data_IF_505256793511
#
_entry.id   IF_505256793511
#
_cell.length_a   1.000
_cell.length_b   1.000
_cell.length_c   1.000
_cell.angle_alpha   90.00
_cell.angle_beta   90.00
_cell.angle_gamma   90.00
#
_symmetry.space_group_name_H-M   'P 1'
#
loop_
_entity.id
_entity.type
_entity.pdbx_description
1 polymer ?
#
# COMPACT_ATOMS: atom_id res chain seq x y z
N UNK A 1 -1.33 -21.53 -40.68
CA UNK A 1 -0.74 -21.02 -39.80
C UNK A 1 -0.99 -20.00 -39.03
N UNK A 2 -0.59 -20.40 -37.87
CA UNK A 2 -0.67 -18.87 -36.50
C UNK A 2 0.18 -17.84 -36.61
N UNK A 3 -0.15 -16.37 -37.27
CA UNK A 3 0.39 -15.47 -37.31
C UNK A 3 -0.44 -14.64 -36.76
N UNK A 4 0.43 -13.00 -36.41
CA UNK A 4 0.19 -12.23 -35.67
C UNK A 4 0.05 -10.55 -36.38
N UNK A 5 -1.01 -11.55 -37.80
CA UNK A 5 -1.67 -10.35 -38.79
C UNK A 5 -2.60 -9.36 -38.55
N UNK A 6 -3.14 -9.60 -37.60
CA UNK A 6 -4.12 -9.12 -36.63
C UNK A 6 -3.88 -8.35 -35.23
N UNK A 7 -2.45 -8.22 -35.65
CA UNK A 7 -2.20 -7.82 -33.55
C UNK A 7 -2.39 -6.44 -33.00
N UNK A 8 -2.60 -6.17 -32.06
CA UNK A 8 -2.58 -4.15 -31.79
C UNK A 8 -1.88 -4.38 -30.72
N UNK A 9 -0.86 -2.91 -30.14
CA UNK A 9 0.05 -2.69 -29.07
C UNK A 9 -1.27 -1.80 -28.48
N UNK A 10 -1.31 -1.73 -27.31
CA UNK A 10 -1.86 -0.38 -27.12
C UNK A 10 -1.16 0.31 -25.81
N UNK A 11 -1.43 1.38 -25.13
CA UNK A 11 -0.42 2.15 -24.89
C UNK A 11 -1.03 3.07 -23.59
N UNK A 12 -1.07 3.12 -22.65
CA UNK A 12 -1.40 4.11 -21.36
C UNK A 12 -1.45 5.51 -21.75
N UNK A 13 -2.08 5.93 -22.68
CA UNK A 13 -2.66 7.48 -23.34
C UNK A 13 -2.99 8.60 -22.16
N UNK A 14 -3.86 7.36 -21.37
CA UNK A 14 -4.60 8.63 -20.22
C UNK A 14 -4.93 7.88 -19.00
N UNK A 15 -5.35 8.94 -18.06
CA UNK A 15 -5.54 8.23 -16.32
C UNK A 15 -6.83 9.08 -16.00
N UNK A 16 -8.08 7.61 -15.59
CA UNK A 16 -9.12 8.05 -14.68
C UNK A 16 -9.07 8.22 -13.37
N UNK A 17 -8.54 9.45 -13.04
CA UNK A 17 -8.44 9.55 -11.54
C UNK A 17 -9.62 9.32 -10.33
N UNK A 18 -9.49 8.48 -9.27
CA UNK A 18 -10.06 8.42 -7.83
C UNK A 18 -9.43 9.09 -7.25
N UNK A 19 -10.63 9.89 -5.59
CA UNK A 19 -10.24 10.88 -4.62
C UNK A 19 -9.87 9.58 -4.12
N UNK A 20 -9.43 10.29 -3.08
CA UNK A 20 -8.81 9.43 -1.72
C UNK A 20 -9.61 9.04 -1.53
N UNK A 21 -10.12 7.25 -1.07
CA UNK A 21 -11.15 6.43 -0.99
C UNK A 21 -10.56 5.07 0.13
N UNK A 22 -11.52 4.95 1.16
CA UNK A 22 -11.45 3.05 1.94
C UNK A 22 -11.47 2.58 1.11
N UNK A 23 -10.07 1.76 0.64
CA UNK A 23 -10.35 0.21 -0.05
C UNK A 23 -10.70 -1.21 1.10
N UNK A 24 -10.57 -2.06 0.37
CA UNK A 24 -11.82 -3.32 0.80
C UNK A 24 -10.52 -4.08 1.29
N UNK A 25 -10.56 -4.96 2.68
CA UNK A 25 -9.91 -5.58 2.71
C UNK A 25 -10.40 -6.72 2.38
N UNK A 26 -9.79 -7.96 1.07
CA UNK A 26 -9.57 -9.34 0.71
C UNK A 26 -10.01 -10.04 1.70
N UNK A 27 -10.22 -9.52 3.20
CA UNK A 27 -10.70 -11.01 4.11
C UNK A 27 -9.56 -11.37 5.19
N UNK A 28 -7.84 -11.17 5.07
CA UNK A 28 -6.26 -11.83 4.93
C UNK A 28 -5.87 -10.05 6.15
N UNK A 29 -6.49 -8.97 6.03
CA UNK A 29 -6.21 -7.93 6.60
C UNK A 29 -4.40 -7.50 6.08
N UNK A 30 -4.20 -7.85 5.10
CA UNK A 30 -2.76 -7.90 4.83
C UNK A 30 -2.79 -7.17 3.14
N UNK A 31 -3.79 -7.47 2.31
CA UNK A 31 -4.26 -7.54 0.83
C UNK A 31 -5.66 -6.28 1.02
N UNK A 32 -5.09 -5.04 0.77
CA UNK A 32 -5.98 -3.82 0.48
C UNK A 32 -7.20 -3.49 -1.02
N UNK A 33 -7.62 -3.74 -1.25
CA UNK A 33 -8.32 -3.64 -2.70
C UNK A 33 -9.26 -2.34 -3.17
N UNK A 34 -8.71 -1.26 -4.40
CA UNK A 34 -9.50 -0.94 -4.94
C UNK A 34 -10.60 -1.25 -6.01
N UNK A 35 -11.90 -0.98 -6.27
CA UNK A 35 -12.32 -1.06 -7.39
C UNK A 35 -11.42 -0.83 -8.68
N UNK A 36 -10.60 -0.47 -9.03
CA UNK A 36 -9.63 -0.71 -10.35
C UNK A 36 -9.00 -1.60 -10.32
N UNK A 37 -9.19 -2.21 -11.88
CA UNK A 37 -7.94 -3.14 -12.46
C UNK A 37 -6.91 -2.62 -12.09
N UNK A 38 -6.68 -1.33 -12.74
CA UNK A 38 -4.75 -1.20 -12.65
C UNK A 38 -4.85 0.55 -11.84
N UNK A 39 -3.14 0.50 -11.33
CA UNK A 39 -2.95 1.55 -11.21
C UNK A 39 -1.88 2.32 -12.08
N UNK A 40 -1.74 3.55 -12.33
CA UNK A 40 -0.65 3.96 -13.14
C UNK A 40 0.12 3.83 -12.20
N UNK A 41 1.46 4.27 -12.83
CA UNK A 41 2.85 4.51 -12.44
C UNK A 41 3.31 5.85 -12.91
N UNK A 42 2.47 6.33 -14.26
CA UNK A 42 3.12 7.63 -14.57
C UNK A 42 3.24 8.75 -13.69
N UNK A 43 4.03 9.74 -14.13
CA UNK A 43 4.31 10.99 -12.87
C UNK A 43 3.53 11.74 -13.19
N UNK A 44 2.98 11.83 -11.31
CA UNK A 44 1.91 12.91 -11.33
C UNK A 44 0.35 12.06 -11.13
N UNK A 45 0.90 10.64 -11.57
CA UNK A 45 -0.65 9.73 -11.08
C UNK A 45 -0.33 8.73 -9.90
N UNK A 46 0.49 8.72 -9.40
CA UNK A 46 1.10 7.85 -8.72
C UNK A 46 0.10 7.54 -7.92
N UNK A 47 0.03 6.43 -6.99
CA UNK A 47 -1.44 6.62 -6.16
C UNK A 47 -0.58 6.92 -4.96
N UNK A 48 -1.26 7.68 -3.81
CA UNK A 48 -1.06 7.96 -2.60
C UNK A 48 -1.83 7.30 -1.81
N UNK A 49 -1.10 6.59 -0.72
CA UNK A 49 -1.55 5.41 0.25
C UNK A 49 -1.56 5.94 1.69
N UNK A 50 -2.68 6.14 2.25
CA UNK A 50 -2.90 7.01 3.63
C UNK A 50 -3.03 5.56 4.84
N UNK A 51 -3.06 4.86 4.96
CA UNK A 51 -3.35 4.16 6.32
C UNK A 51 -4.05 4.79 7.04
N UNK A 52 -4.61 4.63 8.06
CA UNK A 52 -4.93 5.21 9.24
C UNK A 52 -3.79 5.22 10.02
N UNK A 53 -3.69 5.78 11.27
CA UNK A 53 -2.58 5.52 12.50
C UNK A 53 -1.89 7.04 12.51
N UNK A 54 -0.93 7.24 13.44
CA UNK A 54 0.42 8.34 14.45
C UNK A 54 1.12 8.59 13.40
N UNK A 55 1.12 9.86 13.23
CA UNK A 55 2.39 10.11 12.34
C UNK A 55 3.29 10.66 13.18
N UNK A 56 3.22 11.57 13.82
CA UNK A 56 3.94 12.50 15.05
C UNK A 56 3.68 12.47 16.25
N UNK A 57 4.10 12.67 17.02
CA UNK A 57 3.96 12.91 18.74
C UNK A 57 2.76 12.16 19.30
N UNK A 58 1.70 11.99 19.87
CA UNK A 58 1.14 11.59 20.74
C UNK A 58 1.57 10.58 21.72
N UNK A 59 2.92 10.93 22.46
CA UNK A 59 3.49 10.47 23.40
C UNK A 59 2.78 10.47 24.96
N UNK A 60 2.12 9.55 25.62
CA UNK A 60 1.74 9.17 26.49
C UNK A 60 2.49 9.15 27.60
N UNK A 61 2.03 10.02 28.95
CA UNK A 61 3.20 10.09 30.27
C UNK A 61 2.07 10.11 31.36
N UNK A 62 2.84 9.72 32.64
CA UNK A 62 2.38 9.93 34.08
C UNK A 62 1.74 11.33 33.61
N UNK A 63 0.96 11.78 34.40
CA UNK A 63 0.35 12.88 34.35
C UNK A 63 1.19 13.61 35.37
N UNK A 64 1.47 15.15 34.87
CA UNK A 64 2.84 16.41 35.49
C UNK A 64 1.48 16.75 37.03
N UNK A 65 0.23 16.63 36.96
CA UNK A 65 -0.25 17.26 38.17
C UNK A 65 -0.19 16.00 39.22
N UNK A 66 0.33 14.78 39.39
CA UNK A 66 0.16 13.75 39.80
C UNK A 66 -0.84 13.12 40.71
N UNK A 67 -1.88 13.56 39.83
CA UNK A 67 -3.21 12.94 40.31
C UNK A 67 -3.76 11.37 40.05
N UNK A 68 -4.27 10.82 40.49
CA UNK A 68 -4.78 9.39 40.31
C UNK A 68 -5.34 9.15 38.94
N UNK A 69 -5.07 8.06 38.63
CA UNK A 69 -5.92 7.51 37.37
C UNK A 69 -5.44 8.37 36.23
N UNK A 70 -5.01 9.15 36.01
CA UNK A 70 -4.98 10.36 34.94
C UNK A 70 -3.46 10.14 34.36
N UNK A 71 -3.05 10.26 32.97
CA UNK A 71 -2.18 10.49 32.10
C UNK A 71 -2.13 11.62 30.97
N UNK A 72 -0.69 12.46 30.82
CA UNK A 72 -1.09 13.14 30.07
C UNK A 72 -0.23 12.71 28.58
N UNK A 73 -0.89 13.56 27.67
CA UNK A 73 -0.40 12.69 26.20
C UNK A 73 -0.29 14.42 24.98
N UNK A 74 0.53 14.35 24.68
CA UNK A 74 1.88 15.30 23.99
C UNK A 74 0.67 15.46 22.25
N UNK A 75 0.78 16.58 21.99
CA UNK A 75 0.20 16.81 20.59
C UNK A 75 0.64 16.21 19.79
N UNK A 76 0.10 16.13 18.37
CA UNK A 76 1.01 15.23 17.27
C UNK A 76 0.11 15.48 16.47
N UNK A 77 0.53 14.17 15.18
CA UNK A 77 -0.56 14.56 13.94
C UNK A 77 -1.00 12.85 13.46
N UNK A 78 -1.94 12.79 13.12
CA UNK A 78 -2.26 11.33 12.76
C UNK A 78 -3.40 11.07 11.54
N UNK A 79 -3.32 9.87 10.41
CA UNK A 79 -4.30 10.06 9.02
C UNK A 79 -5.51 9.32 10.42
N UNK A 80 -6.75 9.93 10.28
CA UNK A 80 -7.66 9.27 10.47
C UNK A 80 -8.78 9.59 9.19
N UNK A 81 -9.37 8.12 8.77
CA UNK A 81 -10.24 8.74 7.84
C UNK A 81 -9.28 8.92 6.79
N UNK A 82 -7.89 8.56 6.36
CA UNK A 82 -7.44 8.81 5.11
C UNK A 82 -7.14 10.62 5.46
N UNK A 83 -7.67 11.63 6.27
CA UNK A 83 -7.43 12.74 6.68
C UNK A 83 -5.97 13.09 7.47
N UNK A 84 -5.47 14.08 7.14
CA UNK A 84 -4.29 14.75 8.12
C UNK A 84 -5.33 15.04 9.97
N UNK A 85 -4.90 14.83 10.03
CA UNK A 85 -5.59 15.42 11.54
C UNK A 85 -4.37 15.62 12.70
N UNK A 86 -4.93 17.23 12.71
CA UNK A 86 -3.74 17.74 13.86
C UNK A 86 -4.33 17.60 15.44
N UNK A 87 -3.86 16.69 16.50
CA UNK A 87 -4.70 17.35 18.23
C UNK A 87 -3.59 17.65 18.71
N UNK A 88 -4.39 18.55 19.84
CA UNK A 88 -3.55 19.17 20.96
C UNK A 88 -3.11 18.12 21.87
N UNK A 89 -2.33 18.78 22.73
CA UNK A 89 -1.69 17.77 24.19
C UNK A 89 -3.11 17.53 24.99
N UNK A 90 -3.26 16.67 25.65
CA UNK A 90 -4.34 16.59 26.62
C UNK A 90 -3.55 16.17 28.21
N UNK A 91 -3.74 16.72 28.75
CA UNK A 91 -3.74 16.94 29.99
C UNK A 91 -4.58 15.63 30.83
N UNK A 92 -4.27 15.11 32.58
CA UNK A 92 -5.12 14.14 32.94
C UNK A 92 -6.08 14.02 32.35
N UNK A 93 -5.77 12.85 31.33
CA UNK A 93 -6.68 11.91 30.64
C UNK A 93 -6.93 10.87 31.16
N UNK A 94 -8.20 10.61 31.68
CA UNK A 94 -9.14 9.76 33.36
C UNK A 94 -9.02 7.99 32.41
N UNK A 95 -8.20 7.71 33.02
CA UNK A 95 -8.22 6.17 33.49
C UNK A 95 -8.21 5.09 34.38
N UNK A 96 -9.64 5.41 34.97
CA UNK A 96 -10.20 4.85 36.08
C UNK A 96 -9.32 3.26 35.97
N UNK A 97 -9.16 2.94 38.10
CA UNK A 97 -8.60 1.55 38.21
C UNK A 97 -10.31 0.88 37.77
N UNK A 98 -9.80 -0.51 37.93
CA UNK A 98 -10.87 -1.71 38.01
C UNK A 98 -11.74 -1.57 39.60
N UNK A 99 -13.14 -1.89 39.21
CA UNK A 99 -13.68 -1.74 41.09
C UNK A 99 -14.14 -3.48 41.40
N UNK A 100 -14.14 -3.26 42.71
CA UNK A 100 -14.80 -4.88 43.27
C UNK A 100 -13.86 -5.56 43.09
N UNK A 101 -14.14 -7.54 42.84
CA UNK A 101 -13.20 -8.35 42.94
C UNK A 101 -11.66 -8.34 41.70
N UNK A 102 -12.20 -7.03 40.51
CA UNK A 102 -11.53 -6.88 39.33
C UNK A 102 -10.44 -6.03 39.67
N UNK A 103 -9.28 -6.49 39.63
CA UNK A 103 -7.94 -6.22 40.18
C UNK A 103 -7.32 -5.36 38.96
N UNK A 104 -7.23 -5.74 38.05
CA UNK A 104 -6.35 -5.02 36.75
C UNK A 104 -7.69 -4.66 35.24
N UNK A 105 -7.19 -3.57 34.46
CA UNK A 105 -7.87 -2.69 33.85
C UNK A 105 -6.94 -2.48 32.86
N UNK A 106 -7.38 -2.31 31.26
CA UNK A 106 -7.04 -1.59 30.20
C UNK A 106 -7.43 -1.08 29.21
N UNK A 107 -6.90 0.58 29.47
CA UNK A 107 -7.15 1.98 28.92
C UNK A 107 -6.49 1.76 27.42
N UNK A 108 -7.12 1.86 26.27
CA UNK A 108 -7.10 2.35 25.14
C UNK A 108 -6.83 3.65 24.76
N UNK A 109 -5.64 4.73 24.79
CA UNK A 109 -6.11 6.25 24.28
C UNK A 109 -5.55 6.12 22.92
N UNK A 110 -7.06 7.10 22.42
CA UNK A 110 -7.29 6.83 21.20
C UNK A 110 -7.85 8.47 20.55
N UNK A 111 -6.83 8.92 19.51
CA UNK A 111 -7.43 10.20 18.84
C UNK A 111 -8.71 9.74 18.13
N UNK A 112 -9.65 10.68 17.63
CA UNK A 112 -10.67 10.37 16.73
C UNK A 112 -10.49 11.57 15.92
N UNK A 113 -11.22 11.80 14.51
CA UNK A 113 -11.47 12.24 13.59
C UNK A 113 -11.01 13.76 13.39
N UNK A 114 -11.84 14.24 15.03
CA UNK A 114 -11.58 15.82 15.56
C UNK A 114 -10.16 16.08 15.86
N UNK A 115 -9.47 15.16 16.06
CA UNK A 115 -8.37 15.31 17.26
C UNK A 115 -8.07 15.02 18.44
N UNK A 116 -9.38 14.72 18.83
CA UNK A 116 -10.07 14.56 20.33
C UNK A 116 -9.37 13.11 20.77
N UNK A 117 -8.57 13.49 21.80
CA UNK A 117 -7.60 12.12 22.95
C UNK A 117 -8.93 11.78 24.03
N UNK A 118 -8.97 10.52 24.11
CA UNK A 118 -9.77 9.62 24.81
C UNK A 118 -9.44 8.63 25.00
N UNK A 119 -9.60 8.04 26.71
CA UNK A 119 -9.44 6.31 26.79
C UNK A 119 -10.59 5.92 26.69
N UNK A 120 -10.38 4.72 26.47
CA UNK A 120 -11.85 3.95 25.88
C UNK A 120 -11.40 2.51 26.92
N UNK A 121 -12.06 2.09 27.93
CA UNK A 121 -11.89 1.21 29.08
C UNK A 121 -11.89 0.09 28.21
N UNK A 122 -11.26 -0.98 28.47
CA UNK A 122 -11.81 -2.64 28.51
C UNK A 122 -12.92 -2.67 29.78
N UNK A 123 -12.56 -4.60 29.38
CA UNK A 123 -13.71 -5.22 30.53
C UNK A 123 -12.56 -5.24 32.19
N UNK A 124 -12.96 -4.86 33.27
CA UNK A 124 -11.75 -5.51 33.99
C UNK A 124 -11.99 -6.76 34.61
N UNK A 125 -10.90 -7.03 35.09
CA UNK A 125 -10.60 -9.03 35.09
C UNK A 125 -9.72 -9.16 36.74
N UNK A 126 -9.47 -9.98 36.93
CA UNK A 126 -8.75 -10.94 37.96
C UNK A 126 -6.90 -10.66 37.35
N UNK A 127 -6.90 -10.32 36.36
CA UNK A 127 -5.48 -10.64 35.53
C UNK A 127 -5.28 -9.90 34.04
N UNK A 128 -4.30 -9.49 34.04
CA UNK A 128 -4.28 -8.85 32.34
C UNK A 128 -4.33 -9.66 31.38
N UNK A 129 -4.99 -9.01 30.48
CA UNK A 129 -5.01 -10.05 28.84
C UNK A 129 -4.64 -9.79 27.60
N UNK A 130 -4.39 -10.16 26.83
CA UNK A 130 -3.59 -9.64 25.69
C UNK A 130 -4.74 -9.30 24.59
N UNK A 131 -5.87 -10.37 24.46
CA UNK A 131 -6.65 -10.29 23.49
C UNK A 131 -8.00 -9.16 23.93
N UNK A 132 -8.40 -8.31 22.82
CA UNK A 132 -9.06 -7.74 23.09
C UNK A 132 -10.50 -8.16 22.84
N UNK A 133 -11.31 -7.27 23.96
CA UNK A 133 -12.77 -7.08 24.19
C UNK A 133 -12.60 -8.85 24.90
N UNK A 134 -11.93 -8.96 25.57
CA UNK A 134 -11.77 -10.11 26.87
C UNK A 134 -11.63 -9.17 28.15
N UNK A 135 -12.16 -10.02 28.92
CA UNK A 135 -12.05 -9.68 30.53
C UNK A 135 -10.66 -9.25 31.07
N UNK A 136 -10.54 -8.09 31.24
CA UNK A 136 -8.84 -7.86 31.76
C UNK A 136 -7.61 -7.57 30.22
N UNK A 137 -8.12 -7.85 28.92
CA UNK A 137 -7.36 -6.94 28.20
C UNK A 137 -8.11 -5.72 27.28
N UNK A 138 -7.76 -4.83 26.39
CA UNK A 138 -8.20 -3.46 26.24
C UNK A 138 -9.23 -3.43 25.12
N UNK A 139 -9.91 -2.98 25.20
CA UNK A 139 -11.17 -2.45 24.19
C UNK A 139 -10.85 -2.70 22.96
N UNK A 140 -11.85 -2.94 22.27
CA UNK A 140 -12.27 -2.30 20.10
C UNK A 140 -12.15 -1.30 20.84
N UNK A 141 -11.63 -0.44 19.89
CA UNK A 141 -11.75 0.48 19.52
C UNK A 141 -12.95 1.30 17.93
N UNK A 142 -13.59 1.90 18.09
CA UNK A 142 -13.87 2.80 16.77
C UNK A 142 -13.58 2.87 15.46
N UNK A 143 -13.65 1.95 14.59
CA UNK A 143 -13.44 1.96 12.96
C UNK A 143 -12.86 3.48 12.93
N UNK A 144 -13.36 4.74 13.44
CA UNK A 144 -13.17 6.30 12.96
C UNK A 144 -11.76 6.77 13.94
N UNK A 145 -11.43 5.69 15.20
CA UNK A 145 -10.31 6.50 15.48
C UNK A 145 -8.98 5.54 15.37
N UNK A 146 -8.25 6.13 15.31
CA UNK A 146 -6.90 4.94 16.27
C UNK A 146 -5.91 4.90 17.57
N UNK A 147 -5.29 4.15 17.73
CA UNK A 147 -5.26 4.08 19.11
C UNK A 147 -3.54 3.96 19.11
N UNK A 148 -3.12 5.11 20.15
CA UNK A 148 -1.76 6.08 20.27
C UNK A 148 -0.89 5.34 21.34
N UNK A 149 -1.30 4.18 22.33
CA UNK A 149 -0.92 4.12 23.51
C UNK A 149 -2.03 3.08 24.32
N UNK A 150 -1.58 2.02 25.10
CA UNK A 150 -2.54 1.60 26.38
C UNK A 150 -1.72 2.26 27.78
N UNK A 151 -2.79 1.88 28.86
CA UNK A 151 -2.59 2.13 30.44
C UNK A 151 -3.28 1.27 30.80
N UNK A 152 -2.06 0.60 31.47
CA UNK A 152 -2.85 -0.88 32.23
C UNK A 152 -2.80 -0.73 33.35
N UNK A 153 -3.82 -0.95 34.58
CA UNK A 153 -3.36 -0.46 35.87
C UNK A 153 -4.14 -1.68 36.60
N UNK A 154 -2.85 -2.34 37.56
CA UNK A 154 -3.56 -3.00 38.51
C UNK A 154 -3.79 -2.71 39.74
N UNK A 155 -4.58 -3.27 41.02
CA UNK A 155 -5.04 -2.53 42.09
C UNK A 155 -6.80 -1.74 41.30
N UNK A 156 -7.39 -2.03 42.85
CA UNK A 156 -8.73 -1.17 42.51
C UNK A 156 -8.50 0.55 43.61
N UNK A 157 -7.37 0.75 44.57
CA UNK A 157 -7.30 1.38 45.09
C UNK A 157 -6.53 2.78 43.93
N UNK A 158 -7.17 4.54 43.70
CA UNK A 158 -7.01 5.43 43.31
C UNK A 158 -5.67 5.33 43.68
N UNK A 159 -4.71 5.80 42.56
CA UNK A 159 -3.26 6.01 42.70
C UNK A 159 -2.91 6.58 41.58
N UNK A 160 -1.71 7.22 41.30
CA UNK A 160 -0.58 7.69 40.11
C UNK A 160 -0.47 6.75 39.22
N UNK A 161 -0.60 6.87 37.74
CA UNK A 161 -0.42 6.46 36.61
C UNK A 161 1.05 6.60 36.78
N UNK A 162 2.00 5.09 36.61
CA UNK A 162 3.24 5.13 36.82
C UNK A 162 3.78 4.89 34.91
N UNK A 163 5.09 5.11 34.61
CA UNK A 163 5.85 5.24 33.47
C UNK A 163 5.74 3.17 33.23
N UNK A 164 5.44 2.78 34.14
CA UNK A 164 5.56 1.11 33.77
C UNK A 164 4.14 0.70 33.77
N UNK A 165 3.30 1.41 33.89
CA UNK A 165 1.68 1.20 33.09
C UNK A 165 1.37 1.67 32.10
N UNK A 166 2.03 2.34 31.13
CA UNK A 166 2.02 2.98 29.85
C UNK A 166 2.45 2.09 28.93
N UNK A 167 1.89 1.97 27.91
CA UNK A 167 2.39 0.96 26.70
C UNK A 167 2.12 1.43 25.29
N UNK A 168 2.98 2.07 24.45
CA UNK A 168 3.54 2.42 23.50
C UNK A 168 4.26 1.76 22.60
N UNK A 169 4.36 0.51 22.19
CA UNK A 169 5.06 -0.47 21.22
C UNK A 169 4.21 -0.38 19.48
N UNK A 170 5.24 0.38 18.94
CA UNK A 170 4.51 0.30 17.59
C UNK A 170 4.01 -1.04 17.08
N UNK A 171 2.70 -1.43 16.35
CA UNK A 171 2.11 -2.46 15.93
C UNK A 171 2.01 -3.74 16.90
N UNK A 172 1.61 -2.96 18.33
CA UNK A 172 0.99 -3.81 19.79
C UNK A 172 0.23 -2.95 20.54
N UNK A 173 0.33 -2.04 20.96
CA UNK A 173 -0.21 -1.17 21.51
C UNK A 173 -0.06 0.48 20.65
N UNK A 174 0.06 1.01 19.95
CA UNK A 174 0.28 2.23 19.15
C UNK A 174 0.29 1.86 16.95
N UNK A 175 -1.04 2.41 16.55
CA UNK A 175 -1.28 1.95 15.40
C UNK A 175 -0.33 3.15 14.77
N UNK A 176 0.93 3.21 13.74
CA UNK A 176 1.26 3.71 12.84
C UNK A 176 0.88 3.86 11.76
N UNK A 177 0.62 4.99 10.90
CA UNK A 177 0.40 4.92 9.49
C UNK A 177 1.20 4.35 8.64
N UNK A 178 2.63 4.34 8.89
CA UNK A 178 3.95 3.65 8.25
C UNK A 178 4.25 2.13 8.58
N UNK A 179 3.24 1.66 9.48
CA UNK A 179 3.71 0.38 9.86
C UNK A 179 2.19 -0.56 9.99
N UNK A 180 2.29 -1.85 9.38
CA UNK A 180 3.67 -2.68 8.83
C UNK A 180 3.97 -2.05 7.67
N UNK A 181 4.78 -2.37 6.87
CA UNK A 181 5.55 -1.52 5.29
C UNK A 181 4.63 -2.21 4.23
N UNK A 182 4.40 -1.63 3.24
CA UNK A 182 3.48 -2.02 2.65
C UNK A 182 4.00 -1.73 1.00
N UNK A 183 3.69 -2.43 0.16
CA UNK A 183 3.80 -2.34 -1.34
C UNK A 183 2.63 -2.03 -1.86
N UNK A 184 3.13 -1.27 -3.37
CA UNK A 184 1.81 -1.36 -4.26
C UNK A 184 1.77 -1.83 -5.58
N UNK A 185 0.86 -2.79 -5.26
CA UNK A 185 0.58 -3.74 -6.29
C UNK A 185 0.11 -3.02 -7.75
N UNK A 186 0.43 -1.93 -8.48
CA UNK A 186 0.17 -1.77 -9.90
C UNK A 186 -0.94 -2.11 -10.51
N UNK A 187 -0.59 -3.25 -10.43
CA UNK A 187 -1.25 -4.94 -11.45
C UNK A 187 -2.44 -5.05 -11.00
N UNK A 188 -2.72 -5.18 -9.85
CA UNK A 188 -3.91 -5.67 -9.07
C UNK A 188 -4.60 -4.12 -8.75
N UNK A 189 -4.21 -3.25 -8.99
CA UNK A 189 -4.61 -2.28 -8.25
C UNK A 189 -5.05 -2.01 -6.34
N UNK A 190 -3.92 -2.66 -5.66
CA UNK A 190 -4.28 -3.08 -4.37
C UNK A 190 -2.58 -2.57 -3.73
N UNK A 191 -3.18 -2.67 -2.47
CA UNK A 191 -1.78 -2.22 -1.60
C UNK A 191 -1.58 -3.55 -0.68
N UNK A 192 -0.71 -4.20 -0.69
CA UNK A 192 -0.16 -5.40 0.49
C UNK A 192 0.62 -5.01 1.59
N UNK A 193 0.45 -5.32 2.51
CA UNK A 193 0.54 -5.13 3.46
C UNK A 193 2.30 -6.13 3.97
N UNK A 194 3.25 -6.88 4.67
CA UNK A 194 4.24 -7.34 4.91
C UNK A 194 3.53 -7.59 5.98
N UNK A 195 3.09 -8.22 6.56
CA UNK A 195 2.08 -8.33 7.54
C UNK A 195 0.53 -8.14 8.03
N UNK A 196 0.12 -8.94 8.33
CA UNK A 196 -1.60 -8.70 8.95
C UNK A 196 -1.98 -7.19 9.79
N UNK A 197 -2.51 -6.35 9.19
CA UNK A 197 -3.00 -5.48 9.99
C UNK A 197 -3.22 -6.15 11.82
N UNK A 198 -3.46 -5.38 12.56
CA UNK A 198 -4.10 -5.44 13.76
C UNK A 198 -5.55 -5.47 13.57
N UNK A 199 -5.93 -6.51 14.25
CA UNK A 199 -7.65 -6.98 14.32
C UNK A 199 -8.01 -5.81 15.69
N UNK A 200 -7.61 -4.52 15.77
CA UNK A 200 -8.17 -3.89 17.20
C UNK A 200 -9.63 -3.26 17.13
N UNK A 201 -10.18 -2.92 15.85
CA UNK A 201 -11.38 -1.95 16.22
C UNK A 201 -12.32 -2.71 16.18
N UNK A 202 -13.79 -1.92 16.39
CA UNK A 202 -15.04 -3.06 16.25
C UNK A 202 -15.19 -3.60 15.31
N UNK A 203 -15.76 -5.00 15.67
CA UNK A 203 -15.96 -6.32 14.60
C UNK A 203 -14.37 -6.82 14.09
N UNK A 204 -13.80 -6.70 15.18
CA UNK A 204 -12.45 -7.27 15.01
C UNK A 204 -12.15 -6.94 13.24
N UNK A 205 -12.14 -5.54 13.44
CA UNK A 205 -11.31 -5.57 11.90
C UNK A 205 -10.19 -4.34 11.86
N UNK A 206 -9.05 -4.53 10.76
CA UNK A 206 -8.05 -3.91 10.97
C UNK A 206 -8.50 -2.59 10.76
N UNK A 207 -7.23 -1.61 11.26
CA UNK A 207 -7.44 0.02 10.85
C UNK A 207 -7.89 0.15 8.85
N UNK A 208 -8.05 1.08 8.74
CA UNK A 208 -8.77 1.53 7.61
C UNK A 208 -7.83 1.37 6.55
N UNK A 209 -7.59 1.45 5.68
CA UNK A 209 -6.22 1.95 4.14
C UNK A 209 -6.86 3.40 3.30
N UNK A 210 -6.84 4.17 3.25
CA UNK A 210 -7.14 4.44 2.02
C UNK A 210 -6.26 4.96 0.89
N UNK A 211 -6.23 5.02 -0.48
CA UNK A 211 -5.39 5.71 -1.68
C UNK A 211 -6.76 6.34 -2.48
N UNK A 212 -5.96 7.43 -2.84
CA UNK A 212 -6.32 8.00 -4.30
C UNK A 212 -5.45 7.38 -5.04
N UNK A 213 -5.89 7.50 -6.21
CA UNK A 213 -5.26 6.48 -7.52
C UNK A 213 -5.65 6.76 -9.24
N UNK A 214 -5.00 6.52 -9.78
CA UNK A 214 -5.73 6.65 -11.48
C UNK A 214 -5.81 5.21 -11.98
N UNK A 215 -6.71 4.81 -12.87
CA UNK A 215 -6.83 3.97 -13.53
C UNK A 215 -6.37 4.14 -14.82
N UNK A 216 -5.30 3.51 -15.83
CA UNK A 216 -5.10 3.60 -17.00
C UNK A 216 -5.80 3.55 -18.29
N UNK A 217 -6.11 4.31 -18.86
CA UNK A 217 -6.93 4.86 -19.72
C UNK A 217 -6.09 4.08 -21.18
N UNK A 218 -5.93 3.43 -22.11
CA UNK A 218 -5.37 2.76 -22.82
C UNK A 218 -5.52 3.18 -24.48
N UNK A 219 -4.74 3.79 -25.15
CA UNK A 219 -4.53 4.42 -26.71
C UNK A 219 -3.92 3.62 -27.43
N UNK A 220 -4.51 3.17 -29.01
CA UNK A 220 -3.43 2.18 -29.58
C UNK A 220 -2.17 2.86 -30.26
N UNK A 221 -1.15 2.22 -30.53
CA UNK A 221 0.20 2.40 -30.63
C UNK A 221 0.09 2.65 -31.79
N UNK A 222 0.35 3.50 -32.60
CA UNK A 222 0.43 4.47 -34.06
C UNK A 222 1.15 2.98 -35.21
N UNK A 223 -0.11 2.13 -35.60
CA UNK A 223 0.98 1.02 -36.79
C UNK A 223 1.95 0.45 -36.03
N UNK A 224 2.28 0.10 -34.59
CA UNK A 224 3.35 -0.77 -34.18
C UNK A 224 3.41 -2.33 -34.69
N UNK A 225 4.10 -2.25 -35.26
CA UNK A 225 4.77 -3.85 -35.63
C UNK A 225 6.32 -4.14 -34.10
N UNK A 226 6.57 -5.55 -34.57
CA UNK A 226 7.52 -6.51 -34.08
C UNK A 226 7.85 -5.97 -32.02
N UNK A 227 6.66 -6.52 -31.90
CA UNK A 227 6.19 -6.48 -30.04
C UNK A 227 7.16 -7.50 -29.60
N UNK A 228 8.27 -7.39 -28.65
CA UNK A 228 8.52 -8.15 -27.80
C UNK A 228 8.43 -8.15 -26.42
N UNK A 229 7.64 -8.93 -25.56
CA UNK A 229 7.29 -9.42 -24.18
C UNK A 229 8.50 -8.59 -23.76
N UNK A 230 8.29 -8.10 -22.54
CA UNK A 230 9.07 -7.95 -21.34
C UNK A 230 9.09 -9.47 -20.56
N UNK A 231 9.69 -10.04 -20.86
CA UNK A 231 10.10 -11.29 -19.75
C UNK A 231 11.78 -11.72 -19.50
N UNK A 232 11.30 -12.88 -18.23
CA UNK A 232 12.48 -13.32 -17.52
C UNK A 232 12.83 -14.59 -18.79
N UNK A 233 14.16 -14.59 -19.35
CA UNK A 233 15.04 -15.43 -19.93
C UNK A 233 16.22 -16.24 -18.74
N UNK A 234 16.41 -17.28 -19.38
CA UNK A 234 17.45 -18.65 -18.39
C UNK A 234 18.62 -18.66 -19.43
N UNK A 235 19.83 -18.80 -19.03
CA UNK A 235 20.61 -19.28 -19.24
C UNK A 235 21.38 -20.60 -18.62
N UNK A 236 21.87 -21.24 -19.33
CA UNK A 236 22.65 -22.29 -18.93
C UNK A 236 23.87 -22.47 -19.08
N UNK A 237 25.16 -22.46 -17.99
CA UNK A 237 26.23 -22.91 -18.47
C UNK A 237 27.00 -23.69 -17.50
N UNK A 238 27.70 -24.96 -17.95
CA UNK A 238 28.65 -25.86 -17.50
C UNK A 238 29.95 -25.08 -17.29
N UNK A 239 31.23 -25.80 -16.37
CA UNK A 239 32.30 -25.89 -16.07
C UNK A 239 32.40 -27.38 -16.05
N UNK A 240 33.41 -27.94 -17.06
CA UNK A 240 33.90 -29.85 -16.87
C UNK A 240 35.18 -29.68 -15.93
N UNK A 241 34.58 -30.42 -15.18
CA UNK A 241 36.10 -30.93 -14.26
C UNK A 241 36.37 -32.17 -14.27
N UNK A 242 37.22 -32.43 -14.08
CA UNK A 242 38.37 -34.00 -14.00
C UNK A 242 36.74 -34.93 -13.27
N UNK A 243 36.32 -36.01 -14.00
CA UNK A 243 35.19 -36.87 -13.55
C UNK A 243 33.54 -36.06 -13.32
N UNK A 244 33.87 -35.25 -13.70
CA UNK A 244 32.13 -34.54 -13.53
C UNK A 244 31.69 -33.22 -14.24
N UNK A 245 30.65 -32.39 -14.25
CA UNK A 245 30.29 -31.61 -14.99
C UNK A 245 29.84 -30.53 -14.18
N UNK A 246 29.86 -29.49 -13.81
CA UNK A 246 29.23 -28.54 -12.48
C UNK A 246 28.08 -27.71 -14.04
N UNK A 247 26.75 -27.65 -13.31
CA UNK A 247 26.14 -26.83 -13.73
C UNK A 247 25.93 -25.64 -13.19
N UNK A 248 25.57 -24.33 -13.69
CA UNK A 248 25.14 -23.25 -13.63
C UNK A 248 23.58 -22.95 -14.65
N UNK A 249 22.79 -21.81 -13.91
CA UNK A 249 21.77 -21.55 -13.91
C UNK A 249 21.77 -19.86 -14.21
N UNK A 250 21.62 -19.03 -14.88
CA UNK A 250 21.38 -17.35 -14.29
C UNK A 250 19.66 -16.75 -15.14
N UNK A 251 19.38 -16.24 -14.03
CA UNK A 251 17.72 -15.40 -15.00
C UNK A 251 17.99 -13.92 -15.25
N UNK A 252 17.24 -13.75 -16.15
CA UNK A 252 17.51 -12.20 -16.68
C UNK A 252 15.87 -11.60 -16.66
N UNK A 253 15.65 -10.25 -16.61
CA UNK A 253 14.10 -9.80 -16.68
C UNK A 253 14.70 -9.34 -17.92
N UNK A 254 14.01 -9.31 -18.91
CA UNK A 254 14.43 -8.41 -20.34
C UNK A 254 13.80 -7.44 -20.78
N UNK A 255 13.94 -6.10 -21.32
CA UNK A 255 13.25 -4.99 -21.93
C UNK A 255 11.96 -5.25 -23.27
N UNK A 256 10.90 -5.26 -22.57
CA UNK A 256 9.69 -5.25 -23.57
C UNK A 256 10.67 -4.18 -24.92
N UNK A 257 10.14 -4.26 -26.51
CA UNK A 257 10.12 -3.76 -27.16
C UNK A 257 9.33 -3.36 -27.97
N UNK A 258 8.77 -2.36 -29.23
CA UNK A 258 8.17 -2.91 -30.40
C UNK A 258 8.87 -1.36 -31.34
N UNK A 259 7.77 -1.24 -32.43
CA UNK A 259 8.32 -0.03 -33.36
C UNK A 259 7.13 0.47 -33.53
N UNK A 260 7.36 1.88 -33.89
CA UNK A 260 6.09 3.00 -34.03
C UNK A 260 6.14 3.52 -34.88
N UNK A 261 5.10 3.41 -36.27
CA UNK A 261 5.24 4.66 -36.76
C UNK A 261 4.82 5.95 -36.54
N UNK A 262 5.64 6.80 -36.91
CA UNK A 262 5.03 7.92 -36.47
C UNK A 262 3.85 8.99 -37.54
N UNK A 263 3.66 10.35 -37.18
CA UNK A 263 2.89 10.90 -38.25
C UNK A 263 4.37 12.03 -38.69
N UNK A 264 4.68 12.78 -37.75
CA UNK A 264 5.90 13.85 -37.27
C UNK A 264 7.37 13.19 -36.75
N UNK A 265 6.84 12.33 -35.87
CA UNK A 265 7.98 11.99 -34.87
C UNK A 265 7.94 13.00 -33.96
N UNK A 266 8.03 14.39 -33.29
CA UNK A 266 7.72 15.60 -32.81
C UNK A 266 6.53 15.76 -31.41
N UNK A 267 5.17 15.41 -32.35
CA UNK A 267 3.83 16.17 -31.10
C UNK A 267 2.98 14.96 -31.36
N UNK A 268 3.29 13.47 -32.03
CA UNK A 268 2.76 12.38 -31.60
C UNK A 268 2.58 12.32 -30.20
N UNK A 269 1.49 11.80 -29.71
CA UNK A 269 0.77 11.63 -28.40
C UNK A 269 1.77 10.58 -27.49
N UNK A 270 2.49 9.43 -28.09
CA UNK A 270 3.37 8.64 -27.49
C UNK A 270 4.82 8.90 -27.31
N UNK A 271 5.42 9.78 -28.27
CA UNK A 271 6.47 10.37 -28.45
C UNK A 271 6.82 12.18 -26.76
N UNK A 272 5.82 11.94 -26.62
CA UNK A 272 5.68 12.67 -25.66
C UNK A 272 5.42 12.30 -24.23
N UNK A 273 5.55 11.09 -24.01
CA UNK A 273 5.17 9.91 -22.80
C UNK A 273 6.18 9.25 -22.86
N UNK A 274 7.92 10.02 -23.62
CA UNK A 274 9.47 9.14 -23.65
C UNK A 274 9.76 9.42 -22.06
N UNK A 275 10.17 8.58 -21.12
CA UNK A 275 10.44 8.37 -20.19
C UNK A 275 9.66 8.51 -19.30
N UNK A 276 8.36 8.10 -19.44
CA UNK A 276 7.33 7.78 -18.38
C UNK A 276 6.82 6.21 -18.51
N UNK A 277 6.51 6.03 -16.98
CA UNK A 277 6.44 4.33 -16.42
C UNK A 277 5.15 4.60 -16.99
N UNK A 278 4.28 3.27 -17.68
CA UNK A 278 3.33 2.82 -18.74
C UNK A 278 2.76 1.86 -18.54
N UNK A 279 1.81 1.53 -18.58
CA UNK A 279 1.40 0.18 -18.85
C UNK A 279 1.16 -0.07 -20.62
N UNK A 280 1.18 -1.13 -21.24
CA UNK A 280 1.58 -1.70 -22.17
C UNK A 280 0.45 -3.09 -22.45
N UNK A 281 -0.39 -3.15 -23.65
CA UNK A 281 -0.84 -4.45 -23.91
C UNK A 281 -0.77 -4.73 -25.20
N UNK A 282 -0.39 -6.20 -25.43
CA UNK A 282 -0.70 -6.77 -26.62
C UNK A 282 -1.05 -7.79 -26.76
N UNK A 283 -1.70 -7.41 -28.26
CA UNK A 283 -3.14 -7.88 -28.58
C UNK A 283 -2.23 -8.84 -30.07
N UNK A 284 -2.20 -10.22 -29.44
CA UNK A 284 -1.94 -11.92 -30.91
C UNK A 284 -2.85 -11.13 -31.85
N UNK A 285 -4.14 -11.53 -31.72
CA UNK A 285 -5.15 -11.32 -32.35
C UNK A 285 -6.27 -9.64 -32.04
N UNK A 286 -6.55 -8.70 -32.18
CA UNK A 286 -7.39 -7.63 -31.84
C UNK A 286 -8.60 -8.24 -31.80
N UNK A 287 -9.02 -8.99 -32.72
CA UNK A 287 -10.46 -9.88 -32.62
C UNK A 287 -10.64 -10.48 -31.25
N UNK A 288 -9.24 -10.91 -30.26
CA UNK A 288 -9.41 -11.84 -29.42
C UNK A 288 -9.36 -10.87 -28.27
N UNK A 289 -9.76 -11.31 -26.96
CA UNK A 289 -9.60 -10.50 -25.57
C UNK A 289 -8.56 -11.01 -24.92
N UNK A 290 -7.51 -11.71 -25.52
CA UNK A 290 -6.40 -12.91 -24.73
C UNK A 290 -5.28 -11.52 -24.79
N UNK A 291 -4.50 -10.83 -24.24
CA UNK A 291 -3.06 -9.77 -24.26
C UNK A 291 -2.07 -9.92 -23.24
N UNK A 292 -0.95 -9.99 -23.76
CA UNK A 292 0.23 -9.94 -22.54
C UNK A 292 -0.10 -8.42 -22.52
N UNK A 293 0.24 -8.15 -21.06
CA UNK A 293 0.34 -6.90 -20.23
C UNK A 293 1.74 -6.99 -19.61
N UNK A 294 2.61 -5.63 -20.25
CA UNK A 294 3.77 -5.08 -19.80
C UNK A 294 3.54 -3.77 -19.02
N UNK A 295 4.22 -3.21 -17.49
CA UNK A 295 4.13 -1.96 -17.33
C UNK A 295 6.08 -2.16 -17.54
N UNK A 296 6.37 -0.79 -17.85
CA UNK A 296 7.58 -0.35 -17.52
C UNK A 296 7.51 1.34 -18.12
N UNK A 297 9.21 1.38 -17.72
CA UNK A 297 9.42 2.96 -18.61
C UNK A 297 9.77 2.97 -20.32
N UNK A 298 9.08 4.03 -20.89
CA UNK A 298 9.19 4.22 -22.05
C UNK A 298 10.32 4.76 -22.57
N UNK A 299 11.17 4.27 -23.35
CA UNK A 299 12.27 4.26 -24.32
C UNK A 299 11.96 4.42 -25.46
N UNK A 300 12.07 5.57 -26.16
CA UNK A 300 11.87 5.78 -27.70
C UNK A 300 13.44 6.35 -28.34
N UNK A 301 13.37 5.78 -29.15
CA UNK A 301 14.47 6.05 -30.10
C UNK A 301 13.97 6.13 -31.69
N UNK A 302 14.11 7.74 -32.49
CA UNK A 302 13.04 7.84 -33.31
C UNK A 302 14.50 8.38 -34.80
N UNK A 303 13.85 7.72 -35.81
CA UNK A 303 14.70 8.03 -37.06
C UNK A 303 14.01 8.72 -38.24
N UNK A 304 14.38 9.81 -39.01
CA UNK A 304 13.99 10.39 -39.87
C UNK A 304 14.16 10.17 -41.49
N UNK A 305 13.93 8.96 -42.00
CA UNK A 305 14.63 8.55 -43.11
C UNK A 305 14.17 9.54 -44.36
N UNK A 306 14.80 9.97 -45.03
CA UNK A 306 13.76 10.76 -46.38
C UNK A 306 12.92 9.79 -47.47
N UNK A 307 13.26 8.70 -47.31
CA UNK A 307 12.54 7.85 -48.12
C UNK A 307 11.27 6.68 -48.00
N UNK A 308 11.13 6.75 -46.62
CA UNK A 308 10.32 5.94 -45.70
C UNK A 308 9.32 6.07 -44.68
N UNK A 309 8.56 5.93 -44.09
CA UNK A 309 8.03 6.44 -43.08
C UNK A 309 9.21 6.78 -41.84
N UNK A 310 8.56 8.09 -41.15
CA UNK A 310 9.47 8.31 -39.65
C UNK A 310 9.02 6.94 -38.57
N UNK A 311 9.79 6.41 -37.65
CA UNK A 311 9.42 5.28 -36.77
C UNK A 311 9.86 5.81 -35.34
N UNK A 312 9.77 5.14 -34.89
CA UNK A 312 10.62 5.31 -33.16
C UNK A 312 10.43 3.16 -33.02
N UNK A 313 11.85 3.20 -32.65
CA UNK A 313 12.27 1.86 -31.75
C UNK A 313 11.98 2.23 -30.34
N UNK A 314 10.70 1.15 -30.09
CA UNK A 314 10.26 1.95 -28.39
C UNK A 314 11.01 0.31 -27.46
N UNK A 315 11.36 0.75 -25.86
CA UNK A 315 11.54 0.02 -25.27
C UNK A 315 10.65 0.05 -23.68
N UNK A 316 10.52 -0.80 -23.39
CA UNK A 316 9.71 -0.68 -22.48
C UNK A 316 10.58 -1.76 -21.05
N UNK A 317 11.27 -0.73 -20.28
CA UNK A 317 11.98 -1.20 -18.98
C UNK A 317 11.03 -1.56 -17.81
N UNK A 318 10.92 -2.79 -17.38
CA UNK A 318 10.30 -3.54 -16.62
C UNK A 318 10.82 -3.46 -15.00
N UNK A 319 10.50 -3.51 -14.32
CA UNK A 319 10.71 -3.54 -12.72
C UNK A 319 10.25 -5.62 -12.67
N UNK A 320 9.33 -5.57 -13.11
CA UNK A 320 8.66 -6.82 -13.21
C UNK A 320 8.31 -7.93 -14.35
N UNK A 321 8.29 -9.21 -14.31
CA UNK A 321 7.81 -9.75 -15.87
C UNK A 321 6.39 -9.54 -15.77
N UNK A 322 6.28 -9.41 -17.47
CA UNK A 322 4.80 -8.91 -17.05
C UNK A 322 3.76 -10.04 -17.47
N UNK A 323 2.77 -10.17 -17.90
CA UNK A 323 1.64 -10.98 -17.50
C UNK A 323 0.33 -11.55 -18.98
N UNK A 324 0.48 -12.69 -19.21
CA UNK A 324 -0.73 -13.38 -20.04
C UNK A 324 -1.80 -13.21 -19.59
N UNK A 325 -2.91 -12.48 -19.64
CA UNK A 325 -4.46 -12.00 -19.48
C UNK A 325 -5.31 -12.86 -20.43
N UNK A 326 -6.03 -13.87 -20.43
CA UNK A 326 -6.71 -15.23 -20.94
C UNK A 326 -8.19 -14.37 -20.25
N UNK A 327 -8.80 -14.51 -21.32
CA UNK A 327 -10.63 -14.37 -20.73
C UNK A 327 -10.85 -15.82 -20.26
#
# INVERSE_FOLDING_TARGET
MANAENAKIQYEGGQNQSPLSALTDSGDATTFESGAALWSRRTGFEPVIRPDGLITGGVVTPAASGDDNVVDVSAGTAYVGGQLVAFSAATDVTCSRAVSSNTHIVHSITVDSSGTIAAAAGTGSTSFSETRAAAGGPALIAVTKIEIGQVRLAGTTAAPVTAADIKQVVGVHQERYDFPIWEVDYRNGNVVFNSALPLIHTATVPKKVFASYAEPIFADVPRGTDYVPAETSHSTSSTQIYGSTIGSTSSTLNQGSFTAFLNDGISDSLVRLKNEFLWFKFFPNKFQSNYRLDQGKLGIARTFPAGDEIQASCTISPESDGSDVAA
#
